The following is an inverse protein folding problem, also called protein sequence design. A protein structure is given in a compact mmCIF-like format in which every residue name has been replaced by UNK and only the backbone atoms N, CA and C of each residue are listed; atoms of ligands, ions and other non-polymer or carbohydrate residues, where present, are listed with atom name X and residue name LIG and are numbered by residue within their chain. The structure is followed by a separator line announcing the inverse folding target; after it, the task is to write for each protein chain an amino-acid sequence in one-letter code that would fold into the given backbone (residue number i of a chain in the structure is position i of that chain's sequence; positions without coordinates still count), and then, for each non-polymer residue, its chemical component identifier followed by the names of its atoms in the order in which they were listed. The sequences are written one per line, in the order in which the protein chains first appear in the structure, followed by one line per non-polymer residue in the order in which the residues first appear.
data_IF_698470254815
#
_entry.id   IF_698470254815
#
_cell.length_a   1.000
_cell.length_b   1.000
_cell.length_c   1.000
_cell.angle_alpha   90.00
_cell.angle_beta   90.00
_cell.angle_gamma   90.00
#
_symmetry.space_group_name_H-M   'P 1'
#
loop_
_entity.id
_entity.type
_entity.pdbx_description
1 polymer ?
#
# COMPACT_ATOMS: atom_id res chain seq x y z
N UNK A 1 12.93 21.80 -11.60
CA UNK A 1 11.58 22.73 -11.96
C UNK A 1 10.85 22.88 -11.36
N UNK A 2 10.84 24.40 -10.64
CA UNK A 2 9.95 24.62 -9.25
C UNK A 2 8.22 24.18 -9.31
N UNK A 3 8.19 23.17 -8.78
CA UNK A 3 6.50 22.71 -8.52
C UNK A 3 6.00 23.29 -7.73
N UNK A 4 4.51 23.13 -7.90
CA UNK A 4 3.22 24.05 -7.09
C UNK A 4 3.53 23.74 -5.98
N UNK A 5 3.38 23.95 -4.63
CA UNK A 5 3.33 23.78 -3.03
C UNK A 5 2.10 22.66 -2.87
N UNK A 6 1.07 23.36 -3.72
CA UNK A 6 -0.11 22.55 -2.79
C UNK A 6 0.35 20.54 -3.88
N UNK A 7 0.68 20.53 -4.85
CA UNK A 7 1.29 19.09 -5.22
C UNK A 7 1.97 18.69 -4.88
N UNK A 8 3.25 19.01 -4.33
CA UNK A 8 4.53 18.75 -3.40
C UNK A 8 4.07 18.55 -2.07
N UNK A 9 2.72 18.58 -1.29
CA UNK A 9 2.31 18.71 -0.46
C UNK A 9 1.66 17.44 -0.45
N UNK A 10 0.75 16.87 -1.75
CA UNK A 10 0.04 15.91 -1.77
C UNK A 10 1.01 14.61 -1.67
N UNK A 11 2.13 15.07 -2.69
CA UNK A 11 2.81 13.80 -3.14
C UNK A 11 4.05 13.55 -2.29
N UNK A 12 3.92 14.44 -1.05
CA UNK A 12 3.99 14.24 0.44
C UNK A 12 3.78 13.50 1.50
N UNK A 13 2.18 13.50 0.96
CA UNK A 13 1.14 13.16 1.95
C UNK A 13 1.14 11.80 1.41
N UNK A 14 1.13 11.23 0.27
CA UNK A 14 1.35 10.19 -0.72
C UNK A 14 2.65 9.31 0.08
N UNK A 15 3.78 9.88 -0.21
CA UNK A 15 4.88 9.28 0.94
C UNK A 15 5.03 8.46 1.76
N UNK A 16 4.50 9.32 3.04
CA UNK A 16 3.97 8.88 3.93
C UNK A 16 3.13 8.33 3.90
N UNK A 17 2.06 7.42 3.21
CA UNK A 17 1.53 6.56 2.81
C UNK A 17 2.01 5.32 2.71
N UNK A 18 2.92 5.33 1.51
CA UNK A 18 3.99 4.39 1.51
C UNK A 18 4.51 3.48 1.87
N UNK A 19 5.14 4.58 2.92
CA UNK A 19 6.29 4.23 4.11
C UNK A 19 5.55 3.89 4.92
N UNK A 20 4.42 4.19 5.24
CA UNK A 20 3.41 3.10 6.23
C UNK A 20 3.52 1.53 5.92
N UNK A 21 2.53 1.97 4.65
CA UNK A 21 2.71 0.32 3.78
C UNK A 21 3.18 -0.51 3.73
N UNK A 22 4.45 0.15 3.32
CA UNK A 22 5.91 -1.13 3.43
C UNK A 22 5.99 -1.36 5.02
N UNK A 23 6.21 -0.58 6.22
CA UNK A 23 6.34 -1.45 7.20
C UNK A 23 5.51 -2.27 7.96
N UNK A 24 3.95 -1.55 7.96
CA UNK A 24 2.77 -2.88 8.18
C UNK A 24 2.80 -4.45 7.01
N UNK A 25 2.83 -4.24 5.86
CA UNK A 25 3.34 -4.62 5.01
C UNK A 25 4.30 -6.06 4.75
N UNK A 26 5.46 -5.07 5.34
CA UNK A 26 6.64 -5.80 5.81
C UNK A 26 6.67 -6.56 7.15
N UNK A 27 5.91 -6.48 8.12
CA UNK A 27 5.62 -6.77 9.45
C UNK A 27 4.46 -8.01 9.58
N UNK A 28 3.68 -7.48 8.86
CA UNK A 28 2.34 -8.71 8.43
C UNK A 28 3.09 -10.05 7.75
N UNK A 29 3.76 -10.19 6.65
CA UNK A 29 4.54 -10.53 5.80
C UNK A 29 5.50 -11.74 7.16
N UNK A 30 6.70 -10.90 8.28
CA UNK A 30 6.84 -11.65 9.01
C UNK A 30 6.88 -12.38 9.95
N UNK A 31 5.14 -11.84 10.25
CA UNK A 31 4.72 -12.81 11.35
C UNK A 31 3.84 -13.76 10.84
N UNK A 32 2.99 -13.91 9.44
CA UNK A 32 2.71 -14.70 8.59
C UNK A 32 3.47 -16.09 8.11
N UNK A 33 4.69 -15.61 8.30
CA UNK A 33 5.85 -16.34 7.97
C UNK A 33 6.04 -17.22 9.73
N UNK A 34 6.30 -16.31 10.37
CA UNK A 34 6.62 -16.97 11.91
C UNK A 34 5.32 -17.84 12.10
N UNK A 35 4.04 -17.69 11.85
CA UNK A 35 3.27 -18.35 11.91
C UNK A 35 2.63 -19.86 10.77
N UNK A 36 4.06 -20.19 9.74
CA UNK A 36 3.92 -21.25 8.97
C UNK A 36 3.08 -20.79 7.86
N UNK A 37 2.68 -19.76 7.32
CA UNK A 37 1.64 -19.50 6.34
C UNK A 37 2.56 -18.71 5.41
N UNK A 38 3.25 -19.38 4.84
CA UNK A 38 4.22 -19.56 4.18
C UNK A 38 4.36 -19.11 2.42
N UNK A 39 3.07 -19.34 2.08
CA UNK A 39 2.69 -18.73 1.07
C UNK A 39 1.87 -17.10 1.04
N UNK A 40 1.17 -17.66 2.15
CA UNK A 40 0.77 -15.34 2.18
C UNK A 40 1.68 -15.04 2.48
N UNK A 41 3.10 -15.49 3.58
CA UNK A 41 3.69 -14.41 3.62
C UNK A 41 4.94 -14.13 2.52
N UNK A 42 5.04 -15.14 1.42
CA UNK A 42 5.44 -14.24 0.29
C UNK A 42 4.66 -13.76 -0.46
N UNK A 43 3.52 -13.48 -0.77
CA UNK A 43 2.90 -12.73 -1.43
C UNK A 43 2.42 -11.15 -0.36
N UNK A 44 2.40 -11.34 0.67
CA UNK A 44 2.24 -9.90 1.31
C UNK A 44 3.58 -9.48 1.32
N UNK A 45 4.72 -10.27 1.36
CA UNK A 45 6.22 -9.63 0.94
C UNK A 45 6.53 -8.97 -0.32
N UNK A 46 5.84 -9.64 -1.49
CA UNK A 46 5.80 -8.77 -3.21
C UNK A 46 4.89 -7.28 -2.70
N UNK A 47 3.70 -6.96 -1.80
CA UNK A 47 3.51 -6.07 -1.91
C UNK A 47 4.25 -4.74 -1.23
N UNK A 48 4.79 -5.31 0.08
CA UNK A 48 5.76 -4.71 0.71
C UNK A 48 6.89 -3.87 -0.59
N UNK A 49 7.17 -5.05 -1.16
CA UNK A 49 7.81 -4.21 -2.00
C UNK A 49 7.80 -3.62 -3.23
N UNK A 50 6.44 -3.72 -4.00
CA UNK A 50 5.59 -2.96 -4.37
C UNK A 50 5.71 -1.53 -3.95
N UNK A 51 5.10 -1.30 -2.86
CA UNK A 51 5.05 0.17 -1.95
C UNK A 51 6.38 0.99 -2.01
N UNK A 52 7.72 -0.14 -1.97
CA UNK A 52 8.76 0.32 -1.84
C UNK A 52 9.31 1.10 -3.58
N UNK A 53 8.59 0.54 -4.56
CA UNK A 53 8.50 1.52 -5.72
C UNK A 53 7.70 2.22 -5.82
N UNK A 54 6.29 2.49 -5.73
CA UNK A 54 5.70 3.34 -5.27
C UNK A 54 6.58 4.65 -4.57
N UNK A 55 7.12 4.32 -3.49
CA UNK A 55 7.75 5.44 -2.77
C UNK A 55 8.98 5.90 -3.31
N UNK A 56 9.71 5.44 -4.51
CA UNK A 56 10.81 5.49 -5.22
C UNK A 56 10.54 6.68 -6.27
N UNK A 57 9.43 6.35 -6.55
CA UNK A 57 8.56 6.80 -7.84
C UNK A 57 8.34 8.68 -7.50
N UNK A 58 7.62 8.51 -5.89
CA UNK A 58 7.25 9.26 -6.19
C UNK A 58 8.24 10.76 -5.08
N UNK A 59 9.26 10.15 -4.50
CA UNK A 59 10.52 10.55 -3.99
C UNK A 59 11.19 11.26 -5.59
N UNK A 60 11.25 10.68 -6.60
CA UNK A 60 12.44 11.10 -7.26
C UNK A 60 11.49 12.09 -7.87
N UNK A 61 10.28 12.06 -7.88
CA UNK A 61 8.92 13.31 -8.11
C UNK A 61 9.17 14.69 -8.12
N UNK A 62 9.28 13.84 -6.14
CA UNK A 62 9.36 15.49 -5.18
C UNK A 62 10.58 16.27 -5.51
N UNK A 63 11.49 15.48 -5.82
CA UNK A 63 13.23 16.10 -5.54
C UNK A 63 13.26 16.78 -7.43
N UNK A 64 12.77 16.30 -8.39
CA UNK A 64 12.45 16.65 -9.38
C UNK A 64 11.97 18.09 -9.60
N UNK A 65 10.98 18.27 -8.50
CA UNK A 65 10.28 19.28 -8.12
C UNK A 65 10.54 20.63 -7.25
N UNK A 66 11.96 20.01 -7.05
CA UNK A 66 12.42 20.85 -5.80
C UNK A 66 11.96 21.01 -4.50
N UNK A 67 10.85 20.14 -4.74
CA UNK A 67 10.58 19.49 -3.01
C UNK A 67 11.52 19.19 -2.34
N UNK A 68 10.92 18.95 -1.02
CA UNK A 68 12.45 17.86 0.11
C UNK A 68 11.08 16.48 0.28
N UNK A 69 11.69 15.78 0.07
CA UNK A 69 10.68 14.29 0.09
C UNK A 69 10.96 14.15 2.03
N UNK A 70 9.53 13.83 2.49
CA UNK A 70 9.91 13.34 3.71
C UNK A 70 9.64 12.14 4.22
N UNK A 71 11.06 11.60 4.34
CA UNK A 71 11.01 9.98 5.21
C UNK A 71 11.02 10.00 6.47
N UNK A 72 10.63 11.06 7.22
CA UNK A 72 10.41 11.43 8.77
C UNK A 72 9.04 10.89 9.49
N UNK A 73 7.64 11.14 8.75
CA UNK A 73 6.59 10.97 9.03
C UNK A 73 5.99 9.43 8.73
N UNK A 74 5.58 9.00 9.64
CA UNK A 74 4.95 7.68 9.17
C UNK A 74 3.12 7.96 9.85
N UNK A 75 2.35 7.82 9.41
CA UNK A 75 0.70 7.26 9.71
C UNK A 75 1.37 6.40 10.66
N UNK A 76 -0.22 5.64 11.53
CA UNK A 76 -0.55 4.88 12.36
C UNK A 76 -0.37 3.23 11.63
N UNK A 77 0.96 2.59 12.09
CA UNK A 77 1.00 1.45 11.57
C UNK A 77 0.00 0.35 12.58
N UNK A 78 -1.04 -0.09 11.39
CA UNK A 78 -2.18 -1.03 12.13
C UNK A 78 -1.55 -2.42 11.99
N UNK A 79 -1.25 -3.52 13.26
CA UNK A 79 -0.71 -4.24 13.59
C UNK A 79 -2.01 -5.47 13.81
N UNK A 80 -2.55 -6.11 12.87
CA UNK A 80 -3.76 -7.56 13.03
C UNK A 80 -2.44 -8.53 13.81
N UNK A 81 -3.63 -9.35 14.40
CA UNK A 81 -2.93 -10.12 15.26
C UNK A 81 -3.24 -11.56 14.66
N UNK A 82 -4.65 -11.85 13.80
CA UNK A 82 -4.76 -12.59 12.88
C UNK A 82 -4.98 -12.09 11.77
N UNK A 83 -4.96 -13.83 10.63
CA UNK A 83 -4.87 -12.97 9.01
C UNK A 83 -6.33 -12.32 9.08
N UNK A 84 -7.51 -12.53 9.33
CA UNK A 84 -8.52 -11.42 9.46
C UNK A 84 -8.33 -10.28 9.53
N UNK A 85 -7.66 -9.97 10.38
CA UNK A 85 -7.60 -8.45 11.00
C UNK A 85 -6.10 -8.12 10.66
N UNK A 86 -5.35 -8.92 9.68
CA UNK A 86 -3.99 -8.36 9.49
C UNK A 86 -4.91 -7.62 8.13
N UNK A 87 -5.80 -8.28 7.02
CA UNK A 87 -6.56 -8.17 5.89
C UNK A 87 -7.05 -6.80 5.80
N UNK A 88 -7.74 -6.57 7.25
CA UNK A 88 -8.60 -5.64 7.69
C UNK A 88 -8.06 -4.53 8.01
N UNK A 89 -6.47 -4.47 7.91
CA UNK A 89 -5.78 -3.36 8.80
C UNK A 89 -4.91 -2.87 7.20
N UNK A 90 -4.75 -3.78 6.33
CA UNK A 90 -3.75 -3.48 4.88
C UNK A 90 -5.15 -3.09 4.35
N UNK A 91 -6.11 -3.53 4.02
CA UNK A 91 -7.13 -3.24 3.34
C UNK A 91 -7.92 -1.39 3.67
N UNK A 92 -7.56 -1.26 4.69
CA UNK A 92 -7.80 0.19 5.61
C UNK A 92 -6.93 1.04 5.11
N UNK A 93 -5.92 0.60 5.20
CA UNK A 93 -4.76 1.47 4.36
C UNK A 93 -4.72 1.69 3.03
N UNK A 94 -5.53 1.03 2.28
CA UNK A 94 -5.56 1.12 0.75
C UNK A 94 -7.22 1.90 0.17
N UNK A 95 -7.57 1.86 1.20
CA UNK A 95 -8.91 2.32 1.04
C UNK A 95 -8.69 3.92 1.21
N UNK A 96 -7.80 4.36 2.25
CA UNK A 96 -7.01 5.92 2.79
C UNK A 96 -6.41 6.12 1.72
N UNK A 97 -5.56 5.41 1.05
CA UNK A 97 -4.86 5.87 -0.05
C UNK A 97 -5.81 5.68 -1.15
N UNK A 98 -6.45 5.28 -2.14
CA UNK A 98 -7.66 5.98 -3.24
C UNK A 98 -8.67 7.08 -2.52
N UNK A 99 -8.68 7.07 -1.81
CA UNK A 99 -9.46 8.67 -1.74
C UNK A 99 -8.07 9.77 -1.29
N UNK A 100 -7.49 9.60 -1.10
CA UNK A 100 -6.20 10.61 -1.42
C UNK A 100 -5.73 10.62 -2.55
N UNK A 101 -5.49 9.29 -3.61
CA UNK A 101 -5.15 9.67 -4.81
C UNK A 101 -5.82 10.20 -5.51
N UNK A 102 -7.33 10.07 -5.21
CA UNK A 102 -8.24 10.78 -6.51
C UNK A 102 -8.55 12.13 -6.08
N UNK A 103 -8.43 12.57 -5.26
CA UNK A 103 -8.20 14.11 -4.52
C UNK A 103 -6.67 14.94 -4.91
N UNK A 104 -5.66 14.09 -5.15
CA UNK A 104 -4.46 14.66 -5.59
C UNK A 104 -4.91 14.72 -7.32
N UNK A 105 -5.27 13.69 -8.13
CA UNK A 105 -5.08 13.30 -9.34
C UNK A 105 -5.87 15.04 -9.62
N UNK A 106 -6.88 15.33 -8.74
CA UNK A 106 -8.19 16.44 -9.39
C UNK A 106 -7.43 17.59 -9.41
N UNK A 107 -6.86 17.78 -8.22
CA UNK A 107 -5.93 18.58 -8.04
C UNK A 107 -4.42 19.21 -9.56
N UNK A 108 -3.70 18.24 -8.95
CA UNK A 108 -2.71 18.05 -10.05
C UNK A 108 -3.23 18.55 -11.54
N UNK A 109 -3.82 17.67 -12.29
CA UNK A 109 -4.65 18.33 -13.68
C UNK A 109 -5.61 19.54 -13.49
N UNK A 110 -6.09 20.06 -12.44
CA UNK A 110 -6.36 21.77 -12.62
C UNK A 110 -4.97 22.45 -12.39
N UNK A 111 -4.19 22.01 -11.99
CA UNK A 111 -2.99 22.90 -11.61
C UNK A 111 -2.18 22.58 -13.27
N UNK A 112 -2.29 21.89 -13.87
CA UNK A 112 -1.31 21.40 -15.03
C UNK A 112 -0.34 20.19 -14.83
N UNK A 113 -0.41 19.85 -14.06
CA UNK A 113 0.92 19.13 -13.43
C UNK A 113 0.47 17.69 -14.19
N UNK A 114 0.59 17.41 -15.30
CA UNK A 114 0.06 16.13 -15.94
C UNK A 114 0.87 15.06 -15.44
N UNK A 115 2.05 14.82 -15.42
CA UNK A 115 3.25 14.06 -15.26
C UNK A 115 2.89 13.21 -14.00
N UNK A 116 3.01 14.23 -12.52
CA UNK A 116 2.13 14.01 -11.15
C UNK A 116 1.08 13.32 -10.96
N UNK A 117 -0.18 13.66 -12.24
CA UNK A 117 -1.40 13.18 -12.13
C UNK A 117 -1.10 11.92 -12.40
N UNK A 118 -0.34 11.89 -13.58
CA UNK A 118 -0.01 10.26 -14.12
C UNK A 118 0.39 9.45 -13.22
N UNK A 119 1.46 9.45 -12.43
CA UNK A 119 2.06 8.98 -11.62
C UNK A 119 1.13 8.17 -10.47
N UNK A 120 0.19 9.84 -9.77
CA UNK A 120 -1.07 9.29 -8.92
C UNK A 120 -2.03 8.04 -9.42
N UNK A 121 -2.16 8.28 -10.95
CA UNK A 121 -3.17 7.42 -11.63
C UNK A 121 -2.67 5.97 -11.80
N UNK A 122 -1.37 5.81 -12.09
CA UNK A 122 -0.47 4.34 -11.88
C UNK A 122 -0.89 3.75 -10.77
N UNK A 123 -0.18 4.50 -9.53
CA UNK A 123 -0.41 4.30 -8.23
C UNK A 123 -1.56 3.90 -7.88
N UNK A 124 -3.20 4.33 -7.93
CA UNK A 124 -4.41 4.37 -7.84
C UNK A 124 -4.83 3.27 -8.39
N UNK A 125 -4.48 2.37 -9.83
CA UNK A 125 -4.81 1.50 -10.49
C UNK A 125 -4.04 -0.14 -9.78
N UNK A 126 -2.81 0.24 -9.16
CA UNK A 126 -2.32 -0.52 -8.27
C UNK A 126 -2.76 -1.01 -6.82
N UNK A 127 -3.44 0.35 -6.05
CA UNK A 127 -3.97 -0.12 -4.89
C UNK A 127 -5.12 -0.66 -5.15
N UNK A 128 -6.16 -0.62 -6.60
CA UNK A 128 -7.65 -0.66 -6.95
C UNK A 128 -7.62 -2.15 -6.81
N UNK A 129 -6.07 -3.15 -7.57
CA UNK A 129 -5.57 -4.05 -7.33
C UNK A 129 -5.56 -4.92 -5.97
N UNK A 130 -5.09 -3.81 -5.28
CA UNK A 130 -4.78 -4.76 -3.99
C UNK A 130 -6.40 -4.66 -3.05
N UNK A 131 -6.97 -4.09 -2.64
CA UNK A 131 -8.31 -3.90 -2.72
C UNK A 131 -9.12 -4.97 -3.15
N UNK A 132 -8.98 -5.59 -4.69
CA UNK A 132 -10.25 -6.52 -5.16
C UNK A 132 -8.76 -8.01 -4.29
N UNK A 133 -7.88 -8.03 -4.44
CA UNK A 133 -7.20 -9.13 -3.85
C UNK A 133 -7.43 -9.52 -2.65
N UNK A 134 -7.20 -8.17 -1.03
CA UNK A 134 -7.86 -8.55 0.15
C UNK A 134 -9.43 -8.32 0.21
N UNK A 135 -10.25 -7.89 -0.58
CA UNK A 135 -11.85 -8.17 -0.37
C UNK A 135 -12.05 -9.51 -1.00
N UNK A 136 -11.39 -10.37 -1.97
CA UNK A 136 -11.46 -11.75 -2.27
C UNK A 136 -10.86 -12.59 -1.22
N UNK A 137 -10.19 -12.39 -0.30
CA UNK A 137 -9.29 -13.04 0.99
C UNK A 137 -10.65 -12.72 2.01
N UNK A 138 -10.80 -11.67 2.20
CA UNK A 138 -11.77 -11.84 3.25
C UNK A 138 -13.08 -12.62 3.10
N UNK A 139 -13.90 -12.43 1.88
CA UNK A 139 -14.83 -13.20 1.34
C UNK A 139 -14.67 -14.96 1.78
N UNK A 140 -13.02 -15.30 0.96
CA UNK A 140 -12.81 -16.57 1.22
C UNK A 140 -13.04 -17.02 2.52
N UNK A 141 -12.51 -16.15 3.12
CA UNK A 141 -12.21 -16.26 5.00
C UNK A 141 -13.66 -16.82 5.32
N UNK A 142 -14.84 -15.59 5.10
CA UNK A 142 -16.27 -16.02 5.41
C UNK A 142 -16.76 -17.41 4.69
N UNK A 143 -16.35 -17.82 3.35
CA UNK A 143 -17.34 -18.86 2.48
C UNK A 143 -16.62 -20.15 3.83
N UNK A 144 -15.26 -20.33 3.70
CA UNK A 144 -14.83 -21.61 3.95
C UNK A 144 -14.32 -21.74 5.03
N UNK A 145 -14.54 -20.38 6.22
CA UNK A 145 -13.92 -20.59 7.95
C UNK A 145 -12.33 -20.49 7.70
N UNK A 146 -11.68 -19.52 8.39
CA UNK A 146 -10.79 -19.41 8.50
C UNK A 146 -9.61 -20.45 8.50
N UNK A 147 -9.90 -21.59 9.36
CA UNK A 147 -9.35 -22.42 10.03
C UNK A 147 -8.77 -23.27 7.88
N UNK A 148 -9.84 -23.54 7.24
CA UNK A 148 -9.81 -24.21 5.88
C UNK A 148 -8.89 -23.13 4.77
N UNK A 149 -8.79 -22.02 4.94
CA UNK A 149 -8.23 -21.01 4.35
C UNK A 149 -7.21 -20.88 4.25
N UNK A 150 -6.65 -20.89 6.23
CA UNK A 150 -5.50 -21.06 6.55
C UNK A 150 -4.54 -22.64 5.79
N UNK A 151 -5.09 -23.31 6.01
CA UNK A 151 -4.66 -24.87 5.27
C UNK A 151 -4.30 -24.88 4.42
N UNK A 152 -4.70 -23.92 3.13
CA UNK A 152 -4.48 -23.62 1.69
C UNK A 152 -2.71 -22.89 1.39
N UNK A 153 -3.08 -21.86 2.77
CA UNK A 153 -1.63 -21.09 2.66
C UNK A 153 -0.21 -21.91 3.21
N UNK A 154 -0.13 -23.04 4.11
CA UNK A 154 0.79 -23.61 4.65
C UNK A 154 1.55 -24.22 2.69
N UNK A 155 3.05 -24.67 3.20
CA UNK A 155 3.34 -25.63 2.57
C UNK A 155 3.55 -27.12 3.22
N UNK A 156 2.97 -28.09 2.57
CA UNK A 156 3.22 -29.42 2.73
C UNK A 156 4.58 -30.03 3.28
N UNK A 157 5.05 -30.61 4.02
CA UNK A 157 5.99 -31.24 4.33
C UNK A 157 6.09 -32.34 3.23
N UNK A 158 7.32 -32.60 3.09
CA UNK A 158 7.48 -34.12 1.52
C UNK A 158 7.54 -35.13 2.62
#
# INVERSE_FOLDING_TARGET
MQGDPEVIEFLNEQLTAELTAINQYFLHAKMQENFGWTKLAKYTRSESFDEMKHAEILTDRILFLEGLPNYQRLFHVRVGQTVTEMFQADRQVEVEAIDRLKRGIELMRTKGDITSANIFEDILADEEHHIDYLDTQLELIEKLGEALYLAQLIEQPS
#
